data_IF_011513294153
#
_entry.id   IF_011513294153
#
_cell.length_a   1.000
_cell.length_b   1.000
_cell.length_c   1.000
_cell.angle_alpha   90.00
_cell.angle_beta   90.00
_cell.angle_gamma   90.00
#
_symmetry.space_group_name_H-M   'P 1'
#
loop_
_entity.id
_entity.type
_entity.pdbx_description
1 polymer ?
#
# COMPACT_ATOMS: atom_id res chain seq x y z
N UNK A 1 4.11 4.24 -3.03
CA UNK A 1 3.61 3.40 -2.17
C UNK A 1 3.48 1.93 -2.27
N UNK A 2 2.81 1.60 -3.34
CA UNK A 2 3.00 -0.26 -3.87
C UNK A 2 4.32 -0.77 -3.38
N UNK A 3 5.35 -0.36 -3.79
CA UNK A 3 6.49 -1.24 -3.33
C UNK A 3 7.10 -1.03 -1.78
N UNK A 4 6.56 0.09 -1.22
CA UNK A 4 6.26 0.13 0.08
C UNK A 4 5.65 -1.10 0.99
N UNK A 5 4.24 -1.28 -0.04
CA UNK A 5 3.12 -2.15 0.76
C UNK A 5 4.01 -3.68 0.36
N UNK A 6 4.93 -3.83 -0.65
CA UNK A 6 5.27 -5.17 -0.97
C UNK A 6 6.26 -5.50 -0.33
N UNK A 7 7.21 -4.10 0.46
CA UNK A 7 7.97 -4.59 1.36
C UNK A 7 7.79 -5.29 2.92
N UNK A 8 6.78 -5.12 3.25
CA UNK A 8 5.68 -5.80 4.22
C UNK A 8 6.18 -5.00 5.40
N UNK A 9 5.99 -3.40 5.24
CA UNK A 9 6.16 -2.41 5.90
C UNK A 9 5.63 -1.98 6.96
N UNK A 10 5.49 -1.67 7.99
CA UNK A 10 3.46 -1.26 8.82
C UNK A 10 3.17 0.24 8.47
N UNK A 11 2.18 0.61 7.96
CA UNK A 11 1.57 2.02 7.79
C UNK A 11 2.65 2.72 8.58
N UNK A 12 3.06 2.53 9.90
CA UNK A 12 3.58 4.16 10.68
C UNK A 12 5.12 4.13 10.05
N UNK A 13 5.86 2.67 9.74
CA UNK A 13 6.92 3.09 8.62
C UNK A 13 7.20 3.85 7.57
N UNK A 14 5.95 3.12 7.05
CA UNK A 14 5.84 3.91 5.34
C UNK A 14 5.52 5.52 5.63
N UNK A 15 4.66 5.71 5.88
CA UNK A 15 4.43 7.24 6.97
C UNK A 15 5.58 8.65 7.19
N UNK A 16 7.05 7.40 7.76
CA UNK A 16 8.23 7.74 8.53
C UNK A 16 8.80 8.24 6.96
N UNK A 17 9.17 6.99 5.87
CA UNK A 17 9.64 7.23 4.82
C UNK A 17 9.07 8.15 3.92
N UNK A 18 8.02 8.91 4.06
CA UNK A 18 7.00 8.99 2.80
C UNK A 18 7.04 10.90 3.37
N UNK A 19 7.40 10.75 5.06
CA UNK A 19 7.31 12.32 5.63
C UNK A 19 5.54 12.76 5.79
N UNK A 20 4.52 11.43 5.85
CA UNK A 20 3.41 11.75 6.36
C UNK A 20 3.25 11.01 7.53
N UNK A 21 1.85 11.46 7.82
CA UNK A 21 1.35 11.04 9.01
C UNK A 21 0.66 9.32 8.57
N UNK A 22 0.64 8.21 10.26
CA UNK A 22 -0.05 6.79 9.80
C UNK A 22 -1.12 6.91 9.19
N UNK A 23 -1.87 8.37 9.73
CA UNK A 23 -3.73 8.49 9.44
C UNK A 23 -3.51 8.74 7.60
N UNK A 24 -2.82 9.31 6.88
CA UNK A 24 -2.60 10.08 5.65
C UNK A 24 -2.09 8.62 4.96
N UNK A 25 -1.21 7.50 5.50
CA UNK A 25 -0.68 6.15 4.80
C UNK A 25 -2.07 5.46 4.53
N UNK A 26 -2.91 5.27 5.65
CA UNK A 26 -4.06 4.61 5.62
C UNK A 26 -4.68 4.79 4.73
N UNK A 27 -5.12 6.27 4.48
CA UNK A 27 -6.25 7.06 3.21
C UNK A 27 -5.55 6.63 1.77
N UNK A 28 -3.94 6.75 1.78
CA UNK A 28 -3.69 6.25 0.31
C UNK A 28 -3.65 5.05 0.08
N UNK A 29 -3.60 3.80 1.05
CA UNK A 29 -4.03 2.51 1.34
C UNK A 29 -5.30 2.32 0.87
N UNK A 30 -5.84 2.93 1.52
CA UNK A 30 -7.65 2.51 0.92
C UNK A 30 -7.84 2.75 -0.47
N UNK A 31 -7.23 3.98 -0.51
CA UNK A 31 -7.89 4.58 -1.92
C UNK A 31 -6.85 2.88 -3.00
N UNK A 32 -5.81 2.48 -3.10
CA UNK A 32 -5.10 1.62 -4.14
C UNK A 32 -5.93 0.73 -3.49
N UNK A 33 -6.39 0.18 -2.39
CA UNK A 33 -6.85 -1.52 -2.37
C UNK A 33 -8.45 -1.05 -3.02
N UNK A 34 -9.12 0.26 -3.37
CA UNK A 34 -10.70 0.54 -4.21
C UNK A 34 -10.12 0.49 -5.45
N UNK A 35 -8.63 1.10 -5.73
CA UNK A 35 -8.23 1.23 -7.84
C UNK A 35 -7.83 -0.57 -7.96
N UNK A 36 -7.29 -1.20 -7.04
CA UNK A 36 -7.13 -2.75 -7.45
C UNK A 36 -8.30 -3.58 -7.04
N UNK A 37 -9.45 -2.65 -6.73
CA UNK A 37 -10.67 -3.68 -6.72
C UNK A 37 -10.12 -5.22 -5.50
N UNK A 38 -9.89 -4.74 -4.33
CA UNK A 38 -8.51 -5.90 -3.48
C UNK A 38 -9.82 -5.39 -2.26
N UNK A 39 -9.51 -6.49 -0.91
CA UNK A 39 -10.17 -6.31 -0.10
C UNK A 39 -8.92 -5.67 1.60
N UNK A 40 -7.89 -6.65 1.19
CA UNK A 40 -6.48 -6.35 2.36
C UNK A 40 -5.25 -6.28 1.17
N UNK A 41 -3.95 -6.06 2.03
CA UNK A 41 -3.06 -5.62 1.46
C UNK A 41 -2.29 -6.87 0.56
N UNK A 42 -2.68 -7.88 1.39
CA UNK A 42 -1.49 -9.11 0.81
C UNK A 42 -2.27 -9.01 -0.66
N UNK A 43 -4.32 -9.29 -0.93
CA UNK A 43 -4.64 -8.96 -2.19
C UNK A 43 -3.95 -8.13 -2.91
N UNK A 44 -3.51 -6.73 -2.44
CA UNK A 44 -3.10 -5.56 -3.28
C UNK A 44 -2.02 -5.71 -3.75
N UNK A 45 -0.82 -6.51 -3.09
CA UNK A 45 0.59 -6.84 -3.47
C UNK A 45 0.27 -8.09 -4.16
N UNK A 46 -0.34 -8.93 -4.42
CA UNK A 46 -0.55 -10.01 -5.56
C UNK A 46 -0.98 -9.21 -6.83
N UNK A 47 -2.02 -8.71 -6.95
CA UNK A 47 -2.89 -7.97 -8.03
C UNK A 47 -1.47 -6.88 -8.69
N UNK A 48 -0.86 -6.04 -7.59
CA UNK A 48 0.22 -5.44 -8.25
C UNK A 48 1.48 -6.29 -9.13
N UNK A 49 1.59 -7.17 -8.30
CA UNK A 49 2.65 -8.71 -9.52
C UNK A 49 2.13 -8.88 -10.50
N UNK A 50 0.69 -9.18 -10.37
CA UNK A 50 0.64 -9.56 -11.48
C UNK A 50 0.29 -8.78 -12.58
N UNK A 51 -0.05 -7.39 -12.38
CA UNK A 51 -0.10 -6.33 -13.49
C UNK A 51 1.43 -5.52 -13.76
N UNK A 52 2.22 -6.11 -13.02
CA UNK A 52 4.05 -5.64 -12.73
C UNK A 52 3.77 -4.41 -12.82
N UNK A 53 2.88 -3.94 -11.41
CA UNK A 53 3.41 -2.47 -11.39
C UNK A 53 4.51 -2.56 -9.90
N UNK A 54 4.94 -3.47 -9.37
CA UNK A 54 6.38 -3.74 -8.76
C UNK A 54 7.20 -4.71 -9.40
#
# INVERSE_FOLDING_TARGET
MLRLLATGLPNKAIGRQLGVTEKTVKAHVSAIFRALNVANRVQAVAAARRGRLI
#
